data_IF_792219292615
#
_entry.id   IF_792219292615
#
_cell.length_a   1.000
_cell.length_b   1.000
_cell.length_c   1.000
_cell.angle_alpha   90.00
_cell.angle_beta   90.00
_cell.angle_gamma   90.00
#
_symmetry.space_group_name_H-M   'P 1'
#
loop_
_entity.id
_entity.type
_entity.pdbx_description
1 polymer ?
#
# COMPACT_ATOMS: atom_id res chain seq x y z
N UNK A 1 29.86 -14.74 -8.44
CA UNK A 1 29.79 -14.10 -8.34
C UNK A 1 28.47 -13.73 -6.94
N UNK A 2 28.42 -13.05 -5.80
CA UNK A 2 27.42 -13.34 -4.59
C UNK A 2 25.88 -12.60 -5.19
N UNK A 3 25.16 -13.31 -4.89
CA UNK A 3 23.62 -12.61 -5.09
C UNK A 3 23.32 -11.21 -4.72
N UNK A 4 24.11 -10.63 -3.56
CA UNK A 4 24.22 -9.70 -2.86
C UNK A 4 24.85 -8.45 -3.65
N UNK A 5 25.97 -8.61 -4.17
CA UNK A 5 26.84 -7.53 -4.97
C UNK A 5 26.05 -7.73 -6.54
N UNK A 6 25.56 -8.98 -7.19
CA UNK A 6 24.82 -8.39 -8.11
C UNK A 6 23.55 -7.89 -8.08
N UNK A 7 22.77 -7.33 -7.17
CA UNK A 7 21.54 -7.09 -6.65
C UNK A 7 21.95 -5.44 -6.53
N UNK A 8 22.56 -5.23 -6.09
CA UNK A 8 23.47 -4.09 -5.98
C UNK A 8 23.58 -3.12 -7.28
N UNK A 9 24.64 -3.93 -8.60
CA UNK A 9 25.21 -3.40 -9.43
C UNK A 9 23.57 -3.11 -10.49
N UNK A 10 22.75 -4.22 -10.57
CA UNK A 10 21.83 -4.47 -11.19
C UNK A 10 20.80 -2.55 -10.59
N UNK A 11 20.47 -2.51 -9.14
CA UNK A 11 20.23 -1.71 -8.87
C UNK A 11 20.71 -0.60 -9.01
N UNK A 12 21.74 0.09 -9.21
CA UNK A 12 22.75 1.14 -9.63
C UNK A 12 22.13 1.11 -11.33
N UNK A 13 22.25 0.45 -12.20
CA UNK A 13 21.73 0.85 -13.52
C UNK A 13 20.52 0.82 -13.97
N UNK A 14 19.29 0.34 -12.46
CA UNK A 14 17.94 0.93 -12.99
C UNK A 14 18.15 2.26 -12.37
N UNK A 15 18.61 2.52 -11.45
CA UNK A 15 18.59 3.79 -10.79
C UNK A 15 19.02 4.82 -11.88
N UNK A 16 19.85 4.61 -12.62
CA UNK A 16 20.56 5.42 -13.85
C UNK A 16 19.50 5.29 -15.34
N UNK A 17 18.52 4.50 -15.31
CA UNK A 17 17.44 4.61 -16.12
C UNK A 17 16.17 4.39 -15.85
N UNK A 18 15.96 5.30 -14.93
CA UNK A 18 14.58 5.71 -13.97
C UNK A 18 14.57 6.63 -13.36
N UNK A 19 13.65 7.71 -12.71
CA UNK A 19 13.63 8.57 -12.31
C UNK A 19 13.79 8.08 -10.65
N UNK A 20 14.83 9.09 -10.22
CA UNK A 20 14.50 9.04 -8.74
C UNK A 20 13.19 8.42 -7.46
N UNK A 21 12.31 8.78 -8.21
CA UNK A 21 11.15 8.96 -7.29
C UNK A 21 10.36 7.69 -7.17
N UNK A 22 10.55 6.97 -8.62
CA UNK A 22 10.76 5.60 -8.79
C UNK A 22 11.54 4.42 -8.49
N UNK A 23 12.66 4.91 -8.68
CA UNK A 23 13.62 3.92 -7.93
C UNK A 23 13.13 3.85 -6.28
N UNK A 24 12.98 5.11 -5.96
CA UNK A 24 12.69 4.57 -4.11
C UNK A 24 11.30 4.04 -4.30
N UNK A 25 9.97 4.43 -4.82
CA UNK A 25 9.06 3.57 -4.66
C UNK A 25 9.40 2.55 -4.78
N UNK A 26 10.17 1.99 -6.28
CA UNK A 26 9.63 0.41 -6.59
C UNK A 26 10.88 -0.51 -6.26
N UNK A 27 12.41 -0.06 -6.15
CA UNK A 27 13.06 -0.80 -6.03
C UNK A 27 14.09 -0.80 -4.80
N UNK A 28 13.92 -0.11 -4.51
CA UNK A 28 14.80 0.45 -3.05
C UNK A 28 14.90 -0.60 -1.76
N UNK A 29 13.61 -1.37 -1.65
CA UNK A 29 13.27 -2.06 -0.81
C UNK A 29 13.18 -3.26 -1.14
N UNK A 30 13.88 -4.13 -2.42
CA UNK A 30 13.96 -5.21 -3.18
C UNK A 30 15.21 -5.85 -2.56
N UNK A 31 14.63 -6.86 -2.97
CA UNK A 31 16.12 -7.85 -3.40
C UNK A 31 16.12 -9.50 -4.18
N UNK A 32 17.35 -10.33 -4.47
CA UNK A 32 17.09 -11.35 -4.86
C UNK A 32 17.30 -12.05 -3.83
N UNK A 33 16.08 -12.97 -3.92
CA UNK A 33 15.84 -13.91 -2.42
C UNK A 33 17.03 -15.34 -3.03
N UNK A 34 16.70 -15.50 -4.58
CA UNK A 34 17.22 -16.63 -4.98
C UNK A 34 17.73 -16.68 -6.24
N UNK A 35 18.72 -17.68 -6.76
CA UNK A 35 19.38 -17.69 -8.38
C UNK A 35 19.24 -19.18 -8.35
N UNK A 36 19.14 -19.89 -8.79
CA UNK A 36 19.08 -21.00 -9.12
C UNK A 36 18.58 -21.72 -10.64
N UNK A 37 19.44 -22.49 -11.37
CA UNK A 37 19.36 -23.05 -12.51
C UNK A 37 18.58 -22.09 -13.64
N UNK A 38 18.77 -21.06 -13.54
CA UNK A 38 19.06 -19.53 -14.54
C UNK A 38 17.77 -19.10 -14.22
N UNK A 39 17.05 -19.12 -12.78
CA UNK A 39 15.86 -18.87 -12.65
C UNK A 39 16.15 -17.75 -11.40
N UNK A 40 15.72 -16.64 -11.28
CA UNK A 40 16.61 -15.56 -10.48
C UNK A 40 15.24 -15.04 -9.86
N UNK A 41 14.57 -15.34 -8.35
CA UNK A 41 13.90 -15.07 -7.77
C UNK A 41 14.04 -13.19 -6.80
N UNK A 42 13.03 -12.15 -7.19
CA UNK A 42 13.27 -10.79 -6.55
C UNK A 42 12.24 -11.02 -5.60
N UNK A 43 12.79 -10.76 -4.07
CA UNK A 43 11.39 -10.09 -3.32
C UNK A 43 11.34 -8.84 -3.10
N UNK A 44 9.70 -8.28 -2.47
CA UNK A 44 9.37 -7.30 -3.29
C UNK A 44 8.73 -7.31 -1.76
N UNK A 45 8.49 -5.55 -1.28
CA UNK A 45 7.64 -5.64 0.19
C UNK A 45 5.92 -5.92 -0.08
N UNK A 46 5.31 -6.16 -0.95
CA UNK A 46 4.33 -6.00 -0.76
C UNK A 46 3.92 -6.64 -2.53
N UNK A 47 2.46 -6.89 -2.56
CA UNK A 47 1.54 -7.15 -3.68
C UNK A 47 1.68 -5.93 -4.90
N UNK A 48 1.31 -4.36 -4.67
CA UNK A 48 1.27 -3.86 -5.19
C UNK A 48 2.80 -3.72 -5.97
N UNK A 49 3.87 -3.79 -5.20
CA UNK A 49 5.20 -3.35 -5.80
C UNK A 49 5.58 -5.17 -6.56
N UNK A 50 5.30 -6.20 -6.08
CA UNK A 50 5.22 -6.79 -7.13
C UNK A 50 4.56 -7.12 -8.61
N UNK A 51 3.25 -6.80 -8.67
CA UNK A 51 2.48 -6.49 -9.79
C UNK A 51 2.85 -5.39 -10.65
N UNK A 52 3.62 -4.32 -10.19
CA UNK A 52 3.96 -3.15 -10.84
C UNK A 52 5.46 -3.55 -11.75
N UNK A 53 6.18 -4.28 -10.52
CA UNK A 53 8.00 -4.57 -11.19
C UNK A 53 7.61 -5.50 -12.68
N UNK A 54 6.78 -6.86 -12.56
CA UNK A 54 5.96 -8.10 -13.64
C UNK A 54 5.75 -6.88 -14.60
N UNK A 55 4.67 -6.02 -14.33
CA UNK A 55 3.82 -5.20 -15.70
C UNK A 55 4.66 -4.59 -16.29
N UNK A 56 5.54 -3.89 -15.85
CA UNK A 56 6.45 -1.97 -16.45
C UNK A 56 7.83 -2.70 -16.55
N UNK A 57 8.31 -2.99 -15.74
CA UNK A 57 10.32 -2.95 -15.44
C UNK A 57 10.43 -4.53 -15.68
N UNK A 58 9.81 -5.50 -15.88
CA UNK A 58 10.12 -6.83 -16.16
C UNK A 58 11.57 -6.73 -16.97
N UNK A 59 11.25 -6.41 -18.31
CA UNK A 59 12.17 -6.27 -19.38
C UNK A 59 13.13 -5.40 -19.02
N UNK A 60 12.90 -4.50 -18.20
CA UNK A 60 14.48 -3.76 -17.93
C UNK A 60 15.25 -4.82 -17.33
N UNK A 61 14.54 -5.20 -16.03
CA UNK A 61 15.28 -6.09 -14.84
C UNK A 61 16.06 -7.28 -15.34
N UNK A 62 15.29 -7.61 -16.33
CA UNK A 62 15.56 -8.79 -16.55
C UNK A 62 17.20 -9.15 -17.61
N UNK A 63 16.83 -7.86 -18.84
CA UNK A 63 17.97 -7.48 -19.57
C UNK A 63 19.24 -6.88 -19.14
N UNK A 64 19.11 -6.24 -18.01
CA UNK A 64 19.99 -5.87 -16.95
C UNK A 64 20.71 -7.27 -16.27
N UNK A 65 19.96 -7.50 -15.51
CA UNK A 65 20.56 -9.16 -14.79
C UNK A 65 21.48 -9.73 -16.10
N UNK A 66 20.76 -10.26 -17.33
CA UNK A 66 21.19 -10.91 -18.34
C UNK A 66 22.58 -10.13 -19.08
N UNK A 67 22.98 -9.20 -18.77
CA UNK A 67 24.06 -8.59 -18.89
C UNK A 67 25.07 -8.46 -17.87
N UNK A 68 24.38 -8.65 -17.01
CA UNK A 68 25.50 -9.25 -15.52
C UNK A 68 26.03 -10.31 -15.63
N UNK A 69 25.06 -11.47 -15.94
CA UNK A 69 25.05 -13.05 -15.83
C UNK A 69 24.35 -13.64 -16.81
N UNK A 70 25.27 -13.85 -17.62
CA UNK A 70 24.31 -14.67 -18.97
C UNK A 70 23.79 -16.31 -18.56
N UNK A 71 23.69 -16.78 -17.75
CA UNK A 71 22.90 -17.65 -17.27
C UNK A 71 21.67 -17.75 -16.51
N UNK A 72 21.08 -16.18 -16.68
CA UNK A 72 19.97 -16.20 -16.58
C UNK A 72 19.19 -16.21 -17.71
N UNK A 73 18.19 -16.97 -17.34
CA UNK A 73 16.73 -17.37 -18.55
C UNK A 73 15.66 -16.96 -18.27
N UNK A 74 15.37 -16.85 -16.55
CA UNK A 74 14.01 -16.40 -16.41
C UNK A 74 14.35 -15.50 -15.05
N UNK A 75 13.01 -14.78 -14.88
CA UNK A 75 13.07 -13.94 -13.39
C UNK A 75 11.47 -14.07 -13.14
N UNK A 76 10.94 -14.24 -11.68
CA UNK A 76 10.34 -13.95 -11.14
C UNK A 76 10.33 -13.31 -9.52
N UNK A 77 8.71 -12.76 -9.38
CA UNK A 77 8.97 -12.22 -8.45
C UNK A 77 7.81 -12.70 -7.07
N UNK A 78 8.77 -12.63 -5.87
CA UNK A 78 7.51 -13.10 -4.62
C UNK A 78 7.28 -11.58 -3.63
N UNK A 79 6.59 -11.62 -2.87
CA UNK A 79 6.26 -10.90 -1.77
C UNK A 79 7.27 -11.32 -0.88
N UNK A 80 8.60 -10.93 -0.28
CA UNK A 80 9.09 -11.02 1.07
C UNK A 80 8.93 -10.06 1.93
N UNK A 81 7.92 -11.14 2.85
CA UNK A 81 7.80 -10.16 4.28
C UNK A 81 8.57 -10.03 5.07
N UNK A 82 9.92 -9.54 4.89
CA UNK A 82 10.77 -8.48 5.95
C UNK A 82 9.56 -7.16 6.20
N UNK A 83 9.02 -7.26 7.04
CA UNK A 83 8.58 -6.60 7.96
C UNK A 83 8.94 -5.19 7.40
N UNK A 84 8.21 -4.17 6.78
CA UNK A 84 9.26 -2.71 6.79
C UNK A 84 9.16 -2.28 7.84
N UNK A 85 10.55 -2.23 8.81
CA UNK A 85 10.81 -1.81 9.67
C UNK A 85 11.10 -0.02 9.27
N UNK A 86 9.81 0.50 9.70
CA UNK A 86 9.59 1.63 9.61
C UNK A 86 10.61 2.50 9.33
N UNK A 87 11.13 3.21 8.57
CA UNK A 87 12.62 4.10 8.62
C UNK A 87 12.85 4.91 9.12
N UNK A 88 13.35 5.21 10.66
CA UNK A 88 13.33 6.15 11.70
C UNK A 88 12.86 7.43 11.20
N UNK A 89 11.44 8.26 11.18
CA UNK A 89 11.32 9.45 10.97
C UNK A 89 12.64 10.23 11.97
N UNK A 90 13.36 11.39 11.27
CA UNK A 90 14.34 12.22 11.26
C UNK A 90 14.34 12.95 13.01
N UNK A 91 14.52 12.43 13.73
CA UNK A 91 13.94 13.11 14.72
C UNK A 91 14.45 14.29 15.21
N UNK A 92 13.30 15.07 15.24
CA UNK A 92 13.29 16.39 15.64
C UNK A 92 12.76 16.05 17.41
N UNK A 93 13.95 16.45 18.26
CA UNK A 93 14.16 16.51 19.39
C UNK A 93 12.98 16.79 20.41
N UNK A 94 12.58 15.72 21.04
CA UNK A 94 11.89 15.63 22.30
C UNK A 94 10.79 14.52 22.92
N UNK A 95 12.03 13.40 22.78
CA UNK A 95 11.35 12.30 24.23
C UNK A 95 11.65 12.55 25.69
N UNK A 96 11.15 13.27 26.29
CA UNK A 96 10.68 12.58 27.60
C UNK A 96 9.75 11.83 28.00
N UNK A 97 10.28 10.81 28.68
CA UNK A 97 9.71 9.47 28.95
C UNK A 97 8.05 9.30 29.32
N UNK A 98 7.40 9.39 28.98
CA UNK A 98 6.56 8.15 29.33
C UNK A 98 6.86 6.57 29.43
N UNK A 99 6.51 5.82 30.62
CA UNK A 99 6.81 4.80 30.61
C UNK A 99 5.31 4.42 31.04
N UNK A 100 5.00 3.22 30.11
CA UNK A 100 3.88 2.31 30.76
C UNK A 100 2.50 2.31 30.03
N UNK A 101 2.47 2.30 28.94
CA UNK A 101 1.36 1.34 28.77
C UNK A 101 1.77 0.41 26.90
N UNK A 102 1.90 -0.75 27.27
CA UNK A 102 2.23 -1.53 25.89
C UNK A 102 1.54 -1.29 24.70
N UNK A 103 2.05 -0.76 22.94
CA UNK A 103 2.20 -0.62 22.06
C UNK A 103 0.89 -1.51 21.56
N UNK A 104 -0.78 -0.78 21.90
CA UNK A 104 -1.63 -1.27 21.42
C UNK A 104 -1.80 -0.84 19.79
N UNK A 105 -1.43 -1.66 19.48
CA UNK A 105 -1.31 -1.74 17.67
C UNK A 105 -3.11 -1.40 17.28
N UNK A 106 -3.92 -0.76 17.96
CA UNK A 106 -5.01 -0.15 17.87
C UNK A 106 -5.26 0.28 16.21
N UNK A 107 -4.61 0.21 14.93
CA UNK A 107 -4.39 0.52 13.69
C UNK A 107 -4.93 -0.86 13.17
N UNK A 108 -5.24 -2.04 14.00
CA UNK A 108 -6.05 -3.32 13.25
C UNK A 108 -6.73 -3.88 14.25
N UNK A 109 -7.64 -2.75 14.84
CA UNK A 109 -9.30 -3.25 15.41
C UNK A 109 -9.87 -2.62 14.28
N UNK A 110 -10.38 -4.26 13.68
CA UNK A 110 -10.92 -4.36 12.53
C UNK A 110 -12.32 -4.75 13.33
N UNK A 111 -13.89 -4.38 12.50
CA UNK A 111 -14.88 -4.85 13.14
C UNK A 111 -14.94 -6.65 12.80
N UNK A 112 -14.74 -7.18 13.38
CA UNK A 112 -14.25 -8.86 12.84
C UNK A 112 -16.04 -9.47 11.80
N UNK A 113 -16.65 -8.72 11.61
CA UNK A 113 -18.00 -9.02 11.16
C UNK A 113 -18.59 -7.96 10.18
N UNK A 114 -17.67 -7.25 10.02
CA UNK A 114 -17.97 -6.08 8.84
C UNK A 114 -16.56 -5.90 7.78
N UNK A 115 -15.41 -6.44 8.67
CA UNK A 115 -14.04 -5.90 8.33
C UNK A 115 -13.59 -4.06 8.01
N UNK A 116 -14.45 -3.38 8.95
CA UNK A 116 -14.57 -1.86 8.90
C UNK A 116 -13.60 -1.31 9.73
N UNK A 117 -12.88 -0.31 9.52
CA UNK A 117 -12.20 0.52 10.50
C UNK A 117 -12.52 1.54 10.85
N UNK A 118 -12.61 1.25 12.56
CA UNK A 118 -13.58 2.40 13.13
C UNK A 118 -13.32 3.10 13.05
N UNK A 119 -12.00 3.95 12.99
CA UNK A 119 -11.50 4.91 12.36
C UNK A 119 -11.62 6.02 11.47
N UNK A 120 -12.44 5.46 10.93
CA UNK A 120 -12.86 6.02 9.60
C UNK A 120 -14.15 6.13 9.48
N UNK A 121 -14.68 7.04 9.87
CA UNK A 121 -16.15 7.40 10.30
C UNK A 121 -16.44 9.07 9.83
N UNK A 122 -16.96 9.69 9.77
CA UNK A 122 -17.53 11.01 9.29
C UNK A 122 -16.93 12.27 10.12
N UNK A 123 -16.96 12.02 11.34
CA UNK A 123 -16.28 12.57 12.32
C UNK A 123 -15.00 12.97 12.44
N UNK A 124 -14.19 11.79 11.86
CA UNK A 124 -13.18 12.12 11.40
C UNK A 124 -12.66 12.40 9.80
N UNK A 125 -13.57 12.80 9.30
CA UNK A 125 -13.82 13.05 7.95
C UNK A 125 -13.66 14.67 7.59
N UNK A 126 -12.27 15.18 7.42
CA UNK A 126 -12.41 16.43 7.66
C UNK A 126 -13.04 17.21 5.61
N UNK A 127 -14.07 18.26 5.71
CA UNK A 127 -14.90 18.51 5.12
C UNK A 127 -14.07 19.82 4.65
N UNK A 128 -13.67 20.05 3.20
CA UNK A 128 -13.52 21.12 2.78
C UNK A 128 -14.42 21.02 1.14
N UNK A 129 -13.38 22.23 0.34
CA UNK A 129 -14.71 22.25 -0.81
C UNK A 129 -14.28 21.55 -2.17
N UNK A 130 -12.89 20.54 -1.71
CA UNK A 130 -12.93 19.74 -2.89
C UNK A 130 -13.31 18.87 -2.67
N UNK A 131 -13.63 18.01 -1.31
CA UNK A 131 -14.57 16.68 -1.04
C UNK A 131 -16.04 16.84 -0.35
N UNK A 132 -16.33 18.28 -0.29
CA UNK A 132 -17.87 18.51 0.38
C UNK A 132 -18.91 17.62 -0.53
N UNK A 133 -18.78 17.77 -1.92
CA UNK A 133 -20.05 17.10 -2.90
C UNK A 133 -19.91 15.09 -2.19
N UNK A 134 -18.99 14.95 -2.09
CA UNK A 134 -18.45 13.59 -1.83
C UNK A 134 -19.05 12.86 -0.29
N UNK A 135 -18.78 13.94 0.48
CA UNK A 135 -19.05 13.58 1.91
C UNK A 135 -20.43 13.89 1.37
N UNK A 136 -21.50 14.62 1.51
CA UNK A 136 -22.67 15.06 1.39
C UNK A 136 -23.01 14.01 0.80
N UNK A 137 -22.81 13.48 -0.57
CA UNK A 137 -23.73 12.29 -1.07
C UNK A 137 -23.46 10.86 -0.32
N UNK A 138 -22.42 10.92 0.62
CA UNK A 138 -22.37 9.64 1.31
C UNK A 138 -23.31 9.93 2.57
N UNK A 139 -23.57 10.99 3.21
CA UNK A 139 -24.41 11.05 4.36
C UNK A 139 -26.30 11.24 3.84
N UNK A 140 -26.31 11.31 2.37
CA UNK A 140 -27.80 11.32 2.00
C UNK A 140 -27.89 9.86 1.98
N UNK A 141 -27.02 8.47 1.72
CA UNK A 141 -26.67 7.69 1.39
C UNK A 141 -26.86 6.88 2.66
N UNK A 142 -26.03 7.00 4.08
CA UNK A 142 -26.61 6.93 5.18
C UNK A 142 -27.68 7.47 5.60
N UNK A 143 -28.82 8.17 5.10
CA UNK A 143 -30.08 8.24 5.45
C UNK A 143 -31.02 7.57 4.81
N UNK A 144 -31.02 7.04 3.48
CA UNK A 144 -31.24 6.65 2.57
C UNK A 144 -30.43 5.44 1.83
N UNK A 145 -30.31 4.14 2.84
CA UNK A 145 -29.59 3.71 1.46
C UNK A 145 -30.41 2.90 0.55
N UNK A 146 -29.64 2.93 -1.09
CA UNK A 146 -30.27 2.39 -2.26
C UNK A 146 -31.26 3.17 -2.70
N UNK A 147 -31.50 4.74 -2.39
CA UNK A 147 -32.58 4.74 -2.81
C UNK A 147 -31.94 5.99 -4.37
N UNK A 148 -31.04 7.28 -3.27
CA UNK A 148 -30.79 8.17 -4.67
C UNK A 148 -29.42 8.57 -5.38
N UNK A 149 -28.65 8.08 -4.61
CA UNK A 149 -27.58 7.30 -5.33
C UNK A 149 -26.91 5.75 -5.42
N UNK A 150 -27.42 4.91 -6.39
CA UNK A 150 -27.47 3.61 -6.44
C UNK A 150 -26.76 3.36 -7.95
N UNK A 151 -25.75 2.98 -7.97
CA UNK A 151 -24.89 3.25 -7.32
C UNK A 151 -24.22 4.01 -6.90
N UNK A 152 -23.49 4.66 -6.21
CA UNK A 152 -22.30 5.52 -5.82
C UNK A 152 -20.94 5.25 -6.31
N UNK A 153 -20.60 6.29 -6.98
CA UNK A 153 -18.95 5.69 -7.64
C UNK A 153 -18.31 6.62 -7.38
N UNK A 154 -16.99 6.76 -6.94
CA UNK A 154 -16.22 7.70 -5.88
C UNK A 154 -14.86 7.54 -6.69
N UNK A 155 -14.26 8.82 -7.67
CA UNK A 155 -13.05 8.32 -8.12
C UNK A 155 -11.72 10.18 -7.68
N UNK A 156 -10.65 9.33 -8.11
CA UNK A 156 -10.19 10.88 -7.54
C UNK A 156 -8.15 10.29 -7.22
N UNK A 157 -7.40 11.31 -6.88
CA UNK A 157 -6.21 11.04 -7.21
C UNK A 157 -5.83 10.23 -5.43
N UNK A 158 -4.82 9.74 -5.21
CA UNK A 158 -3.75 9.07 -4.39
C UNK A 158 -4.39 9.86 -3.10
N UNK A 159 -4.46 9.64 -1.60
CA UNK A 159 -4.54 10.28 -0.67
C UNK A 159 -5.86 11.02 -0.01
N UNK A 160 -6.74 11.24 -1.46
CA UNK A 160 -8.02 12.13 -1.31
C UNK A 160 -9.02 11.25 -0.35
N UNK A 161 -8.70 10.34 0.36
CA UNK A 161 -10.08 10.23 1.29
C UNK A 161 -10.94 9.36 0.68
N UNK A 162 -10.74 8.71 -0.15
CA UNK A 162 -11.75 7.49 -1.30
C UNK A 162 -12.08 6.72 -0.39
N UNK A 163 -11.43 5.80 0.28
CA UNK A 163 -11.09 4.80 1.22
C UNK A 163 -12.04 5.31 2.56
N UNK A 164 -11.54 6.13 3.66
CA UNK A 164 -11.78 6.76 4.24
C UNK A 164 -13.20 7.20 4.46
N UNK A 165 -13.53 7.45 2.90
CA UNK A 165 -15.62 8.33 3.23
C UNK A 165 -16.03 6.74 2.73
N UNK A 166 -15.74 5.92 2.00
CA UNK A 166 -16.20 4.74 1.26
C UNK A 166 -16.65 3.72 2.78
N UNK A 167 -15.77 3.37 3.77
CA UNK A 167 -15.48 2.82 5.07
C UNK A 167 -16.81 4.24 5.99
N UNK A 168 -16.51 4.97 6.18
CA UNK A 168 -17.08 5.87 6.84
C UNK A 168 -18.83 5.50 6.63
N UNK A 169 -19.19 5.70 5.39
CA UNK A 169 -20.75 5.27 4.88
C UNK A 169 -21.02 3.87 5.53
N UNK A 170 -20.08 2.71 5.42
CA UNK A 170 -19.91 1.89 6.50
C UNK A 170 -20.34 1.77 7.64
N UNK A 171 -19.64 2.32 8.48
CA UNK A 171 -19.25 2.41 9.92
C UNK A 171 -20.91 2.86 10.60
N UNK A 172 -21.63 4.06 9.68
CA UNK A 172 -22.60 4.87 9.72
C UNK A 172 -23.59 3.89 9.63
N UNK A 173 -23.86 3.19 8.26
CA UNK A 173 -25.22 2.09 8.59
C UNK A 173 -24.99 1.30 9.12
N UNK A 174 -23.81 0.30 9.85
CA UNK A 174 -23.86 -0.46 10.80
C UNK A 174 -24.11 0.05 12.55
N UNK A 175 -23.85 1.31 11.97
CA UNK A 175 -24.11 2.06 13.67
C UNK A 175 -26.12 2.36 13.41
N UNK A 176 -25.99 2.72 12.76
CA UNK A 176 -27.51 3.35 12.66
C UNK A 176 -28.89 2.10 12.33
N UNK A 177 -27.61 0.87 11.84
CA UNK A 177 -28.93 -0.22 11.18
C UNK A 177 -28.20 -1.53 11.56
N UNK A 178 -28.05 -1.74 13.22
CA UNK A 178 -27.16 -3.49 13.32
C UNK A 178 -27.44 -4.66 12.48
N UNK A 179 -29.23 -4.82 12.20
CA UNK A 179 -29.51 -5.67 11.81
C UNK A 179 -29.25 -5.81 9.82
N UNK A 180 -28.52 -4.48 9.38
CA UNK A 180 -28.27 -4.71 7.97
C UNK A 180 -26.54 -4.97 7.33
N UNK A 181 -26.73 -6.05 6.69
CA UNK A 181 -25.01 -6.54 6.38
C UNK A 181 -24.21 -5.38 5.57
N UNK A 182 -23.38 -5.53 5.81
CA UNK A 182 -22.41 -4.70 5.50
C UNK A 182 -21.29 -5.54 5.48
N UNK A 183 -20.38 -5.44 4.42
CA UNK A 183 -19.41 -6.20 3.68
C UNK A 183 -18.31 -5.29 3.03
#
# INVERSE_FOLDING_TARGET
MDIKDLWQIVLGEVELNTSRANFITWFKNTKIYSKKDGLVVIGTPNGFTKEWLENKYNKLIFKILRNNSPDIKDIKFIISGEKIKPSEPILDQSITAITGDQLNFQELNFNKETNLNPKYTFNNFVVGSFNELAQAAGRAIVKNPGTLYNPLFIYGGVGLGKTHLIQAIGNEITKNNPSKKVK
#
